data_IF_672471897297
#
_entry.id   IF_672471897297
#
_cell.length_a   1.000
_cell.length_b   1.000
_cell.length_c   1.000
_cell.angle_alpha   90.00
_cell.angle_beta   90.00
_cell.angle_gamma   90.00
#
_symmetry.space_group_name_H-M   'P 1'
#
loop_
_entity.id
_entity.type
_entity.pdbx_description
1 polymer ?
#
# COMPACT_ATOMS: atom_id res chain seq x y z
N UNK A 1 -22.92 38.08 25.35
CA UNK A 1 -22.45 37.69 24.28
C UNK A 1 -21.01 37.02 24.07
N UNK A 2 -21.35 35.78 23.95
CA UNK A 2 -20.00 34.70 24.57
C UNK A 2 -19.06 34.86 23.13
N UNK A 3 -18.00 34.90 23.11
CA UNK A 3 -16.91 34.74 21.90
C UNK A 3 -16.59 33.28 21.99
N UNK A 4 -16.81 32.89 20.92
CA UNK A 4 -15.75 31.12 21.16
C UNK A 4 -14.68 31.27 20.54
N UNK A 5 -13.49 30.66 20.66
CA UNK A 5 -12.76 30.77 20.08
C UNK A 5 -11.96 29.77 19.06
N UNK A 6 -11.47 30.08 18.19
CA UNK A 6 -11.69 29.92 16.39
C UNK A 6 -10.44 28.51 16.83
N UNK A 7 -11.13 27.28 16.23
CA UNK A 7 -10.06 26.15 16.40
C UNK A 7 -9.34 26.01 14.91
N UNK A 8 -8.03 26.48 15.87
CA UNK A 8 -6.86 26.17 14.61
C UNK A 8 -7.11 24.76 13.77
N UNK A 9 -6.73 24.78 12.31
CA UNK A 9 -6.74 23.63 11.42
C UNK A 9 -5.89 22.93 11.80
N UNK A 10 -5.91 21.22 12.06
CA UNK A 10 -4.96 20.37 12.37
C UNK A 10 -3.14 20.46 11.75
N UNK A 11 -2.40 20.39 12.06
CA UNK A 11 -0.98 20.47 11.56
C UNK A 11 -0.69 19.56 10.71
N UNK A 12 -1.01 19.75 9.36
CA UNK A 12 -0.43 18.56 8.49
C UNK A 12 0.62 18.23 8.52
N UNK A 13 0.68 17.13 9.32
CA UNK A 13 2.19 16.13 8.86
C UNK A 13 3.01 16.31 7.93
N UNK A 14 4.18 17.19 8.10
CA UNK A 14 4.92 16.73 6.89
C UNK A 14 4.87 15.74 5.85
N UNK A 15 5.28 15.37 4.88
CA UNK A 15 5.45 14.40 3.80
C UNK A 15 6.64 13.39 4.56
N UNK A 16 6.22 12.34 4.91
CA UNK A 16 7.12 11.16 5.31
C UNK A 16 8.61 10.71 4.51
N UNK A 17 8.75 11.56 3.17
CA UNK A 17 9.20 11.06 2.42
C UNK A 17 10.64 11.86 2.07
N UNK A 18 10.94 12.66 3.30
CA UNK A 18 11.98 13.32 3.62
C UNK A 18 13.57 12.77 4.42
N UNK A 19 12.70 11.31 5.50
CA UNK A 19 13.83 10.80 5.91
C UNK A 19 14.46 9.98 5.86
N UNK A 20 14.25 9.00 4.82
CA UNK A 20 15.35 8.10 4.74
C UNK A 20 16.12 8.33 3.66
N UNK A 21 15.26 9.23 2.43
CA UNK A 21 17.05 10.27 1.63
C UNK A 21 17.87 10.66 2.15
N UNK A 22 17.16 11.94 3.45
CA UNK A 22 18.25 12.77 3.39
C UNK A 22 19.09 11.63 4.64
N UNK A 23 18.80 11.06 5.15
CA UNK A 23 19.79 9.79 5.92
C UNK A 23 20.51 9.35 4.82
N UNK A 24 20.60 8.96 4.11
CA UNK A 24 21.24 8.44 2.80
C UNK A 24 22.24 9.38 2.47
N UNK A 25 21.66 10.46 2.17
CA UNK A 25 22.88 11.53 1.92
C UNK A 25 23.51 11.95 2.93
N UNK A 26 23.26 12.32 4.25
CA UNK A 26 23.81 12.36 5.35
C UNK A 26 25.33 11.54 5.48
N UNK A 27 24.50 10.25 5.41
CA UNK A 27 25.95 9.21 5.72
C UNK A 27 26.94 9.27 4.46
N UNK A 28 26.29 9.73 2.99
CA UNK A 28 26.98 9.63 1.84
C UNK A 28 28.29 10.67 2.36
N UNK A 29 27.33 11.75 2.92
CA UNK A 29 28.37 13.27 3.08
C UNK A 29 29.49 12.94 3.90
N UNK A 30 29.13 11.69 5.03
CA UNK A 30 30.03 11.18 6.09
C UNK A 30 31.50 10.49 5.45
N UNK A 31 31.21 9.64 4.45
CA UNK A 31 31.65 7.88 4.03
C UNK A 31 32.43 8.65 3.07
N UNK A 32 32.49 9.70 2.14
CA UNK A 32 32.72 10.03 0.68
C UNK A 32 33.82 10.53 1.37
N UNK A 33 34.32 10.96 2.61
CA UNK A 33 35.55 11.90 2.59
C UNK A 33 36.39 11.35 3.98
N UNK A 34 35.53 10.48 4.51
CA UNK A 34 36.52 9.51 5.75
C UNK A 34 37.83 8.86 5.33
N UNK A 35 38.85 8.71 6.04
CA UNK A 35 39.94 8.11 6.10
C UNK A 35 39.89 7.13 5.81
N UNK A 36 38.81 6.24 6.84
CA UNK A 36 39.08 4.73 6.60
C UNK A 36 38.18 4.52 5.47
N UNK A 37 36.74 5.12 4.64
CA UNK A 37 36.67 4.69 3.06
C UNK A 37 37.67 5.08 1.79
N UNK A 38 37.81 5.97 1.96
CA UNK A 38 39.39 6.09 1.66
C UNK A 38 40.49 5.21 1.18
N UNK A 39 40.80 4.89 2.48
CA UNK A 39 41.64 3.38 2.58
C UNK A 39 41.11 2.62 1.97
N UNK A 40 40.02 2.22 2.86
CA UNK A 40 39.58 0.79 2.31
C UNK A 40 39.10 1.07 0.58
N UNK A 41 38.56 2.24 -0.18
CA UNK A 41 38.76 2.08 -1.76
C UNK A 41 40.04 1.97 -2.03
N UNK A 42 40.94 2.51 -1.63
CA UNK A 42 42.56 2.63 -2.41
C UNK A 42 42.97 0.46 -1.90
N UNK A 43 42.17 0.07 -1.30
CA UNK A 43 42.84 -1.10 -1.33
C UNK A 43 41.97 -1.88 -2.40
N UNK A 44 41.28 -1.63 -3.24
CA UNK A 44 40.27 -2.26 -4.46
C UNK A 44 41.65 -2.19 -5.54
N UNK A 45 42.11 -1.60 -5.59
CA UNK A 45 43.46 -0.95 -6.82
C UNK A 45 44.42 -2.52 -6.17
N UNK A 46 44.78 -2.92 -5.16
CA UNK A 46 45.27 -4.20 -4.77
C UNK A 46 45.53 -4.92 -5.97
N UNK A 47 44.11 -5.36 -5.99
CA UNK A 47 44.47 -6.81 -7.45
C UNK A 47 45.05 -6.47 -8.89
N UNK A 48 44.41 -5.06 -9.25
CA UNK A 48 44.55 -4.57 -10.33
C UNK A 48 45.03 -3.20 -10.59
N UNK A 49 46.50 -2.61 -9.90
CA UNK A 49 46.48 -1.41 -9.98
C UNK A 49 46.33 -0.98 -11.18
N UNK A 50 46.68 -1.37 -12.22
CA UNK A 50 46.38 -0.85 -14.21
C UNK A 50 45.00 -0.99 -14.15
N UNK A 51 43.79 -1.34 -13.63
CA UNK A 51 42.69 -0.71 -13.60
C UNK A 51 41.93 0.29 -13.91
N UNK A 52 40.89 1.25 -14.53
CA UNK A 52 40.84 2.42 -14.71
C UNK A 52 40.15 2.90 -13.10
N UNK A 53 39.40 1.91 -12.61
CA UNK A 53 39.20 1.94 -11.09
C UNK A 53 40.22 2.27 -10.19
N UNK A 54 41.46 1.46 -10.28
CA UNK A 54 42.50 1.56 -9.33
C UNK A 54 43.32 2.89 -8.90
N UNK A 55 43.43 3.37 -10.62
CA UNK A 55 44.16 4.82 -11.01
C UNK A 55 43.08 6.07 -10.07
N UNK A 56 41.86 5.68 -10.26
CA UNK A 56 40.94 6.79 -9.13
C UNK A 56 41.11 6.34 -8.44
N UNK A 57 41.35 5.60 -7.45
CA UNK A 57 41.04 5.79 -6.15
C UNK A 57 42.63 5.60 -5.34
N UNK A 58 43.68 5.72 -5.95
CA UNK A 58 44.95 5.90 -5.62
C UNK A 58 45.27 7.44 -4.92
N UNK A 59 45.05 8.25 -5.60
CA UNK A 59 45.17 9.63 -4.91
C UNK A 59 43.70 10.29 -4.84
N UNK A 60 42.43 9.65 -4.95
CA UNK A 60 41.39 10.08 -4.34
C UNK A 60 40.93 10.92 -3.18
N UNK A 61 40.98 12.02 -2.95
CA UNK A 61 40.64 12.84 -1.85
C UNK A 61 38.70 12.43 -1.67
N UNK A 62 38.32 12.23 -2.31
CA UNK A 62 36.60 12.06 -2.51
C UNK A 62 36.18 10.71 -3.46
N UNK A 63 35.05 10.35 -2.64
CA UNK A 63 34.54 8.97 -3.62
C UNK A 63 33.64 9.45 -4.59
N UNK A 64 33.31 10.71 -4.31
CA UNK A 64 32.24 11.05 -5.65
C UNK A 64 33.07 11.21 -6.88
N UNK A 65 34.49 11.20 -6.98
CA UNK A 65 34.85 11.34 -8.43
C UNK A 65 35.18 9.66 -8.48
N UNK A 66 34.84 9.09 -8.25
CA UNK A 66 34.02 7.59 -8.90
C UNK A 66 32.16 7.81 -9.10
N UNK A 67 31.70 8.16 -8.86
CA UNK A 67 30.17 8.93 -9.13
C UNK A 67 30.47 9.93 -10.40
N UNK A 68 31.62 11.06 -10.69
CA UNK A 68 31.46 11.27 -11.60
C UNK A 68 32.21 10.81 -13.11
N UNK A 69 33.50 9.70 -12.26
CA UNK A 69 33.97 8.90 -13.36
C UNK A 69 33.27 8.07 -14.21
N UNK A 70 31.57 7.50 -13.56
CA UNK A 70 30.63 6.50 -14.20
C UNK A 70 29.48 7.31 -14.62
N UNK A 71 29.70 8.56 -14.68
CA UNK A 71 28.22 9.43 -15.27
C UNK A 71 28.64 9.26 -17.17
N UNK A 72 27.85 8.55 -17.77
CA UNK A 72 27.24 8.87 -19.04
C UNK A 72 28.09 10.19 -19.82
N UNK A 73 29.33 9.99 -20.32
CA UNK A 73 28.85 11.31 -21.56
C UNK A 73 30.26 12.02 -20.99
N UNK A 74 31.33 11.84 -20.12
CA UNK A 74 32.53 12.32 -19.25
C UNK A 74 33.52 12.36 -20.04
N UNK A 75 33.80 10.85 -20.44
CA UNK A 75 34.97 9.86 -21.18
C UNK A 75 34.67 9.65 -22.47
N UNK A 76 35.76 8.96 -23.25
CA UNK A 76 35.84 8.32 -24.33
C UNK A 76 34.86 7.07 -24.22
N UNK A 77 33.93 6.74 -25.00
CA UNK A 77 32.92 5.25 -25.12
C UNK A 77 33.38 4.69 -24.63
N UNK A 78 32.87 3.84 -23.18
CA UNK A 78 33.11 2.24 -22.65
C UNK A 78 33.67 2.55 -20.98
N UNK A 79 34.80 3.76 -20.82
CA UNK A 79 35.09 3.74 -19.96
C UNK A 79 34.32 3.56 -18.67
N UNK A 80 33.15 3.97 -18.79
CA UNK A 80 31.97 4.19 -17.03
C UNK A 80 31.84 3.28 -17.38
N UNK A 81 31.38 1.93 -18.02
CA UNK A 81 31.07 0.81 -18.02
C UNK A 81 32.09 -0.41 -17.71
N UNK A 82 33.06 -0.08 -17.68
CA UNK A 82 34.48 -0.90 -17.75
C UNK A 82 34.93 -0.70 -15.91
N UNK A 83 34.38 0.58 -15.30
CA UNK A 83 34.22 0.85 -13.78
C UNK A 83 33.05 0.75 -13.27
N UNK A 84 32.26 0.87 -13.74
CA UNK A 84 30.78 0.05 -13.39
C UNK A 84 30.83 -1.40 -13.20
N UNK A 85 31.17 -2.03 -14.48
CA UNK A 85 31.42 -3.54 -14.31
C UNK A 85 32.34 -4.30 -12.64
N UNK A 86 33.85 -3.50 -12.88
CA UNK A 86 34.30 -4.05 -11.52
C UNK A 86 33.82 -3.63 -10.03
N UNK A 87 33.28 -2.01 -10.45
CA UNK A 87 32.66 -1.90 -8.68
C UNK A 87 31.18 -2.89 -8.84
N UNK A 88 30.44 -3.37 -9.31
CA UNK A 88 29.56 -4.67 -9.60
C UNK A 88 30.14 -5.36 -8.85
N UNK A 89 31.29 -6.50 -8.98
CA UNK A 89 32.33 -7.14 -8.79
C UNK A 89 32.72 -6.97 -7.25
N UNK A 90 33.06 -5.87 -6.82
CA UNK A 90 33.61 -5.94 -5.94
C UNK A 90 32.22 -5.84 -4.65
N UNK A 91 31.24 -4.94 -5.16
CA UNK A 91 30.21 -5.19 -4.79
C UNK A 91 29.25 -6.23 -4.12
N UNK A 92 29.94 -7.31 -4.59
CA UNK A 92 29.09 -8.47 -4.02
C UNK A 92 29.69 -9.20 -3.02
N UNK A 93 30.62 -8.73 -2.28
CA UNK A 93 31.66 -8.43 -1.23
C UNK A 93 31.83 -7.68 -0.55
N UNK A 94 31.78 -6.44 -0.86
CA UNK A 94 32.03 -5.20 -0.11
C UNK A 94 30.76 -4.03 -0.26
N UNK A 95 30.72 -3.75 1.12
CA UNK A 95 29.83 -3.30 1.70
C UNK A 95 29.83 -1.29 0.69
N UNK A 96 31.09 -0.65 0.76
CA UNK A 96 31.26 0.68 0.66
C UNK A 96 31.56 0.51 -0.95
N UNK A 97 31.46 -0.12 -1.72
CA UNK A 97 31.56 -0.45 -3.27
C UNK A 97 29.46 -0.15 -3.97
N UNK A 98 29.09 -1.46 -2.96
CA UNK A 98 27.72 -1.37 -2.99
C UNK A 98 27.15 0.00 -2.75
N UNK A 99 27.64 0.56 -1.34
CA UNK A 99 27.16 1.65 -0.95
C UNK A 99 27.61 3.28 -1.84
N UNK A 100 29.06 2.90 -2.60
CA UNK A 100 29.37 4.57 -4.07
C UNK A 100 28.03 3.59 -4.93
N UNK A 101 27.89 2.51 -5.28
CA UNK A 101 26.82 2.16 -6.77
C UNK A 101 25.65 2.58 -6.65
N UNK A 102 25.01 2.45 -5.62
CA UNK A 102 23.98 2.92 -4.50
C UNK A 102 23.66 4.95 -4.80
N UNK A 103 24.44 5.69 -4.72
CA UNK A 103 24.67 6.72 -4.52
C UNK A 103 24.88 7.22 -6.05
N UNK A 104 25.61 6.63 -6.76
CA UNK A 104 25.51 6.44 -8.03
C UNK A 104 23.87 6.34 -8.86
N UNK A 105 22.97 5.50 -8.57
CA UNK A 105 21.95 5.00 -9.22
C UNK A 105 21.31 5.41 -8.16
N UNK A 106 20.96 6.45 -7.46
CA UNK A 106 19.79 7.04 -6.69
C UNK A 106 19.69 8.15 -7.52
N UNK A 107 19.84 8.80 -7.89
CA UNK A 107 18.86 9.82 -8.88
C UNK A 107 18.20 8.89 -10.24
N UNK A 108 18.49 7.94 -10.47
CA UNK A 108 17.85 7.63 -11.87
C UNK A 108 16.60 6.83 -10.59
N UNK A 109 16.90 6.02 -9.54
CA UNK A 109 16.31 5.79 -8.75
C UNK A 109 15.13 6.11 -7.90
N UNK A 110 15.13 7.26 -7.82
CA UNK A 110 14.86 8.57 -6.97
C UNK A 110 13.31 8.99 -8.41
N UNK A 111 13.72 9.00 -9.59
CA UNK A 111 13.01 8.93 -10.88
C UNK A 111 12.35 8.45 -11.54
N UNK A 112 12.67 7.18 -11.10
CA UNK A 112 11.80 6.10 -11.43
C UNK A 112 10.43 5.93 -10.49
N UNK A 113 10.89 5.90 -8.81
CA UNK A 113 10.22 5.80 -8.15
C UNK A 113 8.95 6.57 -7.53
N UNK A 114 9.55 7.81 -7.81
CA UNK A 114 8.45 8.73 -8.10
C UNK A 114 7.42 8.88 -9.17
N UNK A 115 7.38 8.03 -9.74
CA UNK A 115 6.04 7.52 -10.67
C UNK A 115 5.41 6.62 -10.09
N UNK A 116 6.04 6.03 -9.01
CA UNK A 116 4.77 4.79 -8.49
C UNK A 116 4.36 5.55 -7.03
N UNK A 117 4.11 6.73 -6.56
CA UNK A 117 3.91 7.17 -5.50
C UNK A 117 2.27 7.05 -4.89
N UNK A 118 1.35 7.32 -6.27
CA UNK A 118 0.23 7.00 -6.34
C UNK A 118 -0.40 5.85 -5.48
N UNK A 119 0.27 4.89 -5.61
CA UNK A 119 0.46 3.06 -5.47
C UNK A 119 0.50 2.67 -3.86
N UNK A 120 1.23 3.52 -3.45
CA UNK A 120 1.79 3.49 -2.01
C UNK A 120 1.47 4.25 -0.96
N UNK A 121 0.06 4.33 -0.31
CA UNK A 121 0.06 5.45 0.26
C UNK A 121 0.61 5.71 1.96
N UNK A 122 1.40 4.02 2.56
CA UNK A 122 1.85 4.49 3.22
C UNK A 122 3.26 4.09 3.28
N UNK A 123 3.94 4.00 2.52
CA UNK A 123 5.68 3.30 2.21
C UNK A 123 6.22 4.58 1.36
N UNK A 124 7.19 5.29 1.44
CA UNK A 124 7.55 6.02 0.42
C UNK A 124 8.39 4.94 -0.51
N UNK A 125 8.27 4.66 -1.83
CA UNK A 125 8.64 4.38 -2.73
C UNK A 125 10.71 4.24 -2.83
N UNK A 126 10.90 5.68 -2.52
CA UNK A 126 12.22 5.36 -2.05
C UNK A 126 12.96 4.36 -1.05
N UNK A 127 12.10 4.14 0.01
CA UNK A 127 12.25 3.06 0.60
C UNK A 127 12.30 1.75 0.43
N UNK A 128 11.29 1.54 -0.75
CA UNK A 128 11.33 0.09 -1.11
C UNK A 128 12.41 -0.15 -2.91
N UNK A 129 12.55 1.05 -3.37
CA UNK A 129 13.38 1.13 -4.29
C UNK A 129 14.84 0.41 -4.01
N UNK A 130 15.06 1.93 -3.15
CA UNK A 130 16.87 1.26 -2.67
C UNK A 130 16.89 -0.26 -1.65
N UNK A 131 16.77 -0.60 -1.11
CA UNK A 131 16.44 -2.56 -0.62
C UNK A 131 16.69 -3.13 -1.83
N UNK A 132 15.56 -3.11 -2.84
CA UNK A 132 15.80 -3.73 -4.03
C UNK A 132 16.83 -3.73 -5.02
N UNK A 133 17.24 -2.28 -5.15
CA UNK A 133 18.64 -2.07 -6.16
C UNK A 133 19.77 -2.84 -5.09
N UNK A 134 19.61 -2.43 -3.87
CA UNK A 134 20.69 -3.28 -2.98
C UNK A 134 21.50 -5.04 -3.10
N UNK A 135 19.84 -5.47 -3.35
CA UNK A 135 19.53 -6.82 -3.86
C UNK A 135 20.09 -7.31 -5.22
N UNK A 136 19.40 -6.36 -5.93
CA UNK A 136 20.10 -6.90 -7.17
C UNK A 136 21.19 -6.73 -7.89
N UNK A 137 22.07 -5.88 -7.21
CA UNK A 137 23.43 -5.59 -6.98
C UNK A 137 24.18 -6.75 -6.59
N UNK A 138 23.26 -7.53 -5.13
CA UNK A 138 24.56 -8.48 -5.06
C UNK A 138 23.96 -9.60 -5.63
N UNK A 139 22.96 -9.92 -6.67
CA UNK A 139 22.37 -10.79 -7.51
C UNK A 139 22.74 -10.68 -8.75
N UNK A 140 23.30 -9.80 -9.14
CA UNK A 140 24.02 -9.09 -10.39
C UNK A 140 24.91 -9.99 -11.19
N UNK A 141 24.48 -10.65 -12.46
CA UNK A 141 25.25 -10.62 -13.36
C UNK A 141 25.89 -10.56 -14.27
N UNK A 142 27.23 -10.50 -13.88
CA UNK A 142 28.39 -9.36 -14.53
C UNK A 142 28.91 -10.34 -15.72
N UNK A 143 28.59 -11.56 -15.47
CA UNK A 143 29.39 -12.29 -17.14
C UNK A 143 28.00 -11.98 -18.10
N UNK A 144 26.79 -12.05 -18.05
CA UNK A 144 26.09 -12.32 -18.84
C UNK A 144 25.44 -10.47 -19.27
N UNK A 145 26.07 -9.60 -18.37
CA UNK A 145 25.37 -8.74 -18.93
C UNK A 145 26.14 -7.50 -18.62
N UNK A 146 27.07 -7.36 -19.18
CA UNK A 146 28.50 -6.20 -19.36
C UNK A 146 28.48 -4.67 -19.64
N UNK A 147 27.03 -4.43 -20.73
CA UNK A 147 27.16 -3.38 -20.52
C UNK A 147 25.88 -2.64 -19.90
N UNK A 148 25.58 -1.38 -20.15
CA UNK A 148 24.33 -0.50 -19.56
C UNK A 148 24.11 -0.62 -17.94
N UNK A 149 24.95 -1.45 -17.72
CA UNK A 149 25.13 -2.02 -15.97
C UNK A 149 23.79 -0.89 -14.96
N UNK A 150 24.01 -0.08 -15.15
CA UNK A 150 23.34 0.99 -14.40
C UNK A 150 22.18 0.99 -14.35
N UNK A 151 21.66 1.21 -15.71
CA UNK A 151 20.37 0.80 -16.70
C UNK A 151 19.67 -0.30 -15.89
N UNK A 152 20.22 -1.24 -16.61
CA UNK A 152 19.68 -2.66 -16.20
C UNK A 152 19.45 -2.90 -14.38
N UNK A 153 20.35 -1.97 -13.41
CA UNK A 153 20.19 -2.18 -12.32
C UNK A 153 18.96 -1.59 -11.79
N UNK A 154 18.86 -0.20 -12.32
CA UNK A 154 17.56 0.60 -11.66
C UNK A 154 16.53 -0.29 -12.51
N UNK A 155 16.47 -0.96 -13.66
CA UNK A 155 15.21 -1.90 -14.21
C UNK A 155 14.94 -3.05 -13.19
N UNK A 156 16.19 -3.54 -12.89
CA UNK A 156 15.98 -4.65 -11.73
C UNK A 156 15.31 -4.52 -10.31
N UNK A 157 15.77 -3.11 -10.28
CA UNK A 157 15.49 -2.72 -8.76
C UNK A 157 13.96 -2.21 -8.54
N UNK A 158 13.58 -1.53 -9.78
CA UNK A 158 11.85 -0.91 -9.90
C UNK A 158 10.88 -1.81 -10.31
N UNK A 159 11.99 -2.98 -10.69
CA UNK A 159 10.40 -4.39 -11.47
C UNK A 159 10.72 -4.95 -10.18
N UNK A 160 11.94 -5.31 -9.21
CA UNK A 160 11.72 -5.87 -7.75
C UNK A 160 10.94 -4.94 -6.67
N UNK A 161 10.56 -3.75 -6.56
CA UNK A 161 10.08 -3.00 -5.63
C UNK A 161 8.35 -3.04 -5.76
N UNK A 162 8.34 -2.63 -7.53
CA UNK A 162 7.08 -2.37 -7.17
C UNK A 162 6.11 -3.42 -8.50
N UNK A 163 6.34 -4.10 -9.60
CA UNK A 163 5.82 -4.36 -10.46
C UNK A 163 5.74 -5.92 -10.24
N UNK A 164 6.80 -6.76 -9.61
CA UNK A 164 6.89 -8.07 -8.77
C UNK A 164 5.90 -8.23 -7.90
N UNK A 165 5.38 -7.23 -7.07
CA UNK A 165 4.27 -7.21 -6.32
C UNK A 165 2.88 -7.32 -6.55
N UNK A 166 2.72 -5.94 -7.83
CA UNK A 166 1.51 -6.30 -8.36
C UNK A 166 1.56 -7.40 -9.06
N UNK A 167 2.15 -7.66 -10.06
CA UNK A 167 1.87 -9.45 -10.44
C UNK A 167 1.79 -10.37 -9.85
N UNK A 168 2.01 -10.58 -8.33
CA UNK A 168 1.84 -11.60 -7.75
C UNK A 168 0.32 -11.40 -7.07
N UNK A 169 -0.34 -10.52 -7.20
CA UNK A 169 -1.39 -9.78 -6.51
C UNK A 169 -2.31 -10.21 -7.45
N UNK A 170 -1.85 -9.89 -9.27
CA UNK A 170 -2.72 -10.17 -10.37
C UNK A 170 -2.51 -11.92 -10.67
N UNK A 171 -1.78 -12.90 -10.19
CA UNK A 171 -2.11 -13.56 -10.35
C UNK A 171 -2.79 -14.61 -9.53
N UNK A 172 -3.17 -13.80 -8.38
CA UNK A 172 -4.40 -14.62 -7.78
C UNK A 172 -6.12 -13.76 -8.06
N UNK A 173 -5.53 -12.75 -8.65
CA UNK A 173 -6.92 -12.23 -8.90
C UNK A 173 -7.54 -13.00 -10.57
N UNK A 174 -8.53 -13.65 -10.35
CA UNK A 174 -9.25 -14.44 -11.53
C UNK A 174 -9.73 -13.16 -12.84
N UNK A 175 -9.36 -13.57 -13.95
CA UNK A 175 -10.09 -12.24 -14.82
C UNK A 175 -11.45 -12.59 -15.23
N UNK A 176 -12.74 -11.48 -14.39
CA UNK A 176 -13.89 -11.69 -14.76
C UNK A 176 -14.36 -11.24 -15.62
N UNK A 177 -15.27 -11.57 -16.42
CA UNK A 177 -16.52 -10.96 -17.53
C UNK A 177 -16.51 -9.20 -16.68
N UNK A 178 -16.76 -8.35 -17.20
CA UNK A 178 -17.43 -7.03 -16.68
C UNK A 178 -18.63 -7.57 -16.63
N UNK A 179 -19.15 -8.08 -17.64
CA UNK A 179 -20.71 -8.73 -17.07
C UNK A 179 -21.52 -9.43 -15.79
N UNK A 180 -20.42 -9.77 -14.82
CA UNK A 180 -20.64 -10.50 -13.62
C UNK A 180 -20.49 -9.74 -12.46
N UNK A 181 -20.16 -8.13 -12.84
CA UNK A 181 -19.96 -7.22 -11.60
C UNK A 181 -21.74 -6.76 -11.40
N UNK A 182 -22.40 -6.90 -12.44
CA UNK A 182 -23.82 -6.73 -12.55
C UNK A 182 -24.41 -7.52 -11.92
N UNK A 183 -23.98 -8.90 -12.37
CA UNK A 183 -24.78 -10.31 -11.50
C UNK A 183 -24.19 -10.05 -9.96
N UNK A 184 -22.90 -9.81 -9.26
CA UNK A 184 -22.73 -9.30 -7.86
C UNK A 184 -23.54 -8.47 -7.30
N UNK A 185 -24.23 -7.25 -7.91
CA UNK A 185 -24.70 -6.12 -7.24
C UNK A 185 -26.23 -6.76 -7.40
N UNK A 186 -26.98 -7.36 -7.46
CA UNK A 186 -28.25 -8.25 -7.23
C UNK A 186 -27.58 -8.82 -6.09
N UNK A 187 -26.77 -9.34 -5.60
CA UNK A 187 -26.64 -10.37 -4.62
C UNK A 187 -26.59 -9.54 -3.26
N UNK A 188 -26.40 -8.16 -3.36
CA UNK A 188 -26.39 -7.16 -2.02
C UNK A 188 -27.74 -6.31 -2.26
N UNK A 189 -28.97 -6.69 -2.35
CA UNK A 189 -30.22 -6.14 -2.37
C UNK A 189 -30.29 -6.52 -0.48
N UNK A 190 -30.23 -5.76 0.03
CA UNK A 190 -30.60 -5.73 1.27
C UNK A 190 -32.00 -6.02 1.31
N UNK A 191 -32.23 -7.08 2.31
CA UNK A 191 -33.58 -7.39 2.00
C UNK A 191 -34.84 -6.33 2.68
N UNK A 192 -35.56 -6.66 1.17
CA UNK A 192 -37.30 -5.62 1.27
C UNK A 192 -37.51 -5.43 2.89
N UNK A 193 -37.86 -4.15 3.15
CA UNK A 193 -38.70 -3.74 4.28
C UNK A 193 -39.68 -5.16 4.64
N UNK A 194 -40.11 -6.11 3.48
CA UNK A 194 -41.38 -6.86 3.32
C UNK A 194 -40.71 -8.24 3.55
N UNK A 195 -39.78 -8.36 3.58
CA UNK A 195 -38.91 -9.67 3.25
C UNK A 195 -38.65 -9.57 4.99
N UNK A 196 -38.02 -8.46 5.35
CA UNK A 196 -37.39 -8.96 7.07
C UNK A 196 -38.94 -8.71 7.54
N UNK A 197 -39.93 -8.15 7.34
CA UNK A 197 -40.95 -8.48 8.08
C UNK A 197 -41.65 -9.36 7.92
N UNK A 198 -41.72 -10.20 6.88
CA UNK A 198 -41.68 -11.83 6.61
C UNK A 198 -41.34 -12.81 7.52
N UNK A 199 -40.06 -12.61 7.53
CA UNK A 199 -38.71 -13.10 8.33
C UNK A 199 -39.17 -13.29 9.43
N UNK A 200 -39.74 -12.00 10.40
CA UNK A 200 -39.81 -11.30 12.01
C UNK A 200 -40.78 -12.07 12.15
N UNK A 201 -42.21 -12.21 11.50
CA UNK A 201 -43.81 -12.92 11.28
C UNK A 201 -43.21 -14.19 11.59
N UNK A 202 -42.20 -15.20 10.65
CA UNK A 202 -41.63 -16.24 10.74
C UNK A 202 -41.54 -16.83 11.87
N UNK A 203 -40.62 -16.11 12.68
CA UNK A 203 -40.00 -16.45 13.82
C UNK A 203 -40.78 -16.59 14.48
N UNK A 204 -41.39 -15.49 14.90
CA UNK A 204 -42.16 -14.95 16.01
C UNK A 204 -43.45 -16.19 16.11
N UNK A 205 -43.74 -16.58 15.05
CA UNK A 205 -44.80 -18.09 15.11
C UNK A 205 -43.62 -19.40 15.68
N UNK A 206 -42.75 -19.77 15.12
CA UNK A 206 -41.94 -20.58 15.57
C UNK A 206 -41.48 -20.44 17.16
N UNK A 207 -41.49 -19.28 18.07
CA UNK A 207 -41.47 -19.07 19.13
C UNK A 207 -42.53 -18.35 20.02
N UNK A 208 -44.13 -19.20 18.79
CA UNK A 208 -44.95 -19.61 19.86
C UNK A 208 -45.72 -18.15 20.24
N UNK A 209 -45.66 -17.18 19.74
CA UNK A 209 -46.53 -15.65 19.70
C UNK A 209 -47.70 -16.07 19.74
N UNK A 210 -48.68 -15.53 20.32
CA UNK A 210 -50.20 -15.85 19.92
C UNK A 210 -50.46 -15.52 18.40
N UNK A 211 -51.03 -16.65 18.03
CA UNK A 211 -51.93 -15.50 16.44
C UNK A 211 -52.15 -14.57 16.36
N UNK A 212 -53.19 -13.98 17.39
CA UNK A 212 -53.69 -13.24 17.17
C UNK A 212 -53.32 -12.04 17.37
N UNK A 213 -51.96 -12.18 18.16
CA UNK A 213 -51.16 -10.92 17.74
C UNK A 213 -50.28 -10.52 16.61
N UNK A 214 -50.28 -11.86 15.87
CA UNK A 214 -49.59 -11.65 14.66
C UNK A 214 -50.76 -11.18 13.84
N UNK A 215 -51.55 -11.54 13.69
CA UNK A 215 -52.64 -11.18 12.52
C UNK A 215 -52.99 -9.59 12.79
N UNK A 216 -52.93 -9.30 14.18
CA UNK A 216 -53.65 -7.63 14.18
C UNK A 216 -51.92 -6.94 13.64
N UNK A 217 -50.86 -7.53 14.00
CA UNK A 217 -49.73 -6.68 13.65
C UNK A 217 -49.85 -6.47 12.18
N UNK A 218 -50.51 -7.48 11.08
CA UNK A 218 -50.68 -7.64 9.65
C UNK A 218 -50.85 -6.67 9.30
N UNK A 219 -52.31 -6.97 9.96
CA UNK A 219 -53.68 -6.35 9.42
C UNK A 219 -53.57 -4.32 9.47
N UNK A 220 -52.53 -4.38 10.73
CA UNK A 220 -51.67 -3.21 10.98
C UNK A 220 -51.08 -2.46 9.39
N UNK A 221 -50.21 -3.72 9.26
CA UNK A 221 -49.02 -3.13 8.07
C UNK A 221 -49.68 -3.08 6.89
N UNK A 222 -51.09 -3.69 6.53
CA UNK A 222 -52.06 -3.62 5.31
C UNK A 222 -52.69 -2.04 5.45
N UNK A 223 -53.29 -1.93 6.36
CA UNK A 223 -54.10 -0.61 6.20
C UNK A 223 -53.72 0.51 6.96
N UNK A 224 -52.68 0.06 7.22
CA UNK A 224 -51.87 1.88 7.89
C UNK A 224 -52.58 2.63 8.79
N UNK A 225 -53.49 2.38 9.43
CA UNK A 225 -54.43 2.90 9.82
C UNK A 225 -55.35 2.17 11.28
N UNK A 226 -54.69 2.56 12.48
CA UNK A 226 -55.49 2.31 13.84
C UNK A 226 -56.80 2.54 13.84
N UNK A 227 -57.75 3.70 13.07
CA UNK A 227 -58.77 3.88 13.57
C UNK A 227 -59.64 2.92 12.74
N UNK A 228 -58.83 2.37 11.06
CA UNK A 228 -59.95 1.57 10.63
C UNK A 228 -59.99 -0.11 10.60
N UNK A 229 -58.68 -0.68 11.38
CA UNK A 229 -58.90 -2.03 12.60
C UNK A 229 -59.71 -1.89 13.22
N UNK A 230 -60.13 -0.54 13.98
CA UNK A 230 -60.94 -0.74 15.27
C UNK A 230 -62.31 -0.25 14.78
N UNK A 231 -62.65 0.12 13.35
CA UNK A 231 -64.14 -0.03 13.27
C UNK A 231 -64.32 -1.24 12.55
N UNK A 232 -63.05 -2.00 11.96
CA UNK A 232 -63.32 -3.63 11.63
C UNK A 232 -63.57 -3.92 12.57
N UNK A 233 -63.30 -4.41 13.78
CA UNK A 233 -63.14 -5.13 15.09
C UNK A 233 -64.25 -4.53 16.11
N UNK A 234 -64.73 -3.51 15.70
CA UNK A 234 -66.20 -2.77 16.66
C UNK A 234 -66.09 -2.36 18.37
N UNK A 235 -64.27 -1.70 18.21
CA UNK A 235 -63.37 -1.19 19.60
C UNK A 235 -62.66 0.02 19.04
N UNK A 236 -62.39 0.83 20.21
CA UNK A 236 -61.75 2.20 19.82
C UNK A 236 -59.95 2.13 19.12
N UNK A 237 -60.27 2.88 18.78
CA UNK A 237 -58.41 3.15 18.05
C UNK A 237 -57.46 3.24 19.40
N UNK A 238 -57.79 3.42 20.82
CA UNK A 238 -57.18 3.19 21.95
C UNK A 238 -57.12 1.53 22.05
N UNK A 239 -58.04 1.17 22.26
CA UNK A 239 -57.87 0.14 22.34
C UNK A 239 -56.79 -1.09 21.07
N UNK A 240 -57.06 -1.03 20.01
CA UNK A 240 -55.80 -1.52 18.91
C UNK A 240 -54.94 -0.96 19.33
N UNK A 241 -54.60 0.73 19.36
CA UNK A 241 -53.02 0.76 19.92
C UNK A 241 -52.59 -0.46 21.47
N UNK A 242 -53.16 0.01 22.49
CA UNK A 242 -52.54 -1.17 23.70
C UNK A 242 -52.57 -2.26 23.33
N UNK A 243 -53.50 -2.98 22.28
CA UNK A 243 -53.08 -4.32 21.54
C UNK A 243 -51.83 -4.32 21.19
N UNK A 244 -51.65 -3.50 19.76
CA UNK A 244 -50.33 -3.11 18.84
C UNK A 244 -49.06 -3.41 20.20
N UNK A 245 -49.16 -2.14 21.03
CA UNK A 245 -48.02 -1.85 21.48
C UNK A 245 -47.69 -3.64 22.43
N UNK A 246 -48.21 -4.01 23.16
CA UNK A 246 -47.85 -5.44 23.65
C UNK A 246 -47.94 -6.50 22.96
N UNK A 247 -48.55 -6.78 21.66
CA UNK A 247 -47.98 -7.16 20.17
C UNK A 247 -46.15 -7.38 20.16
N UNK A 248 -46.37 -6.16 20.10
CA UNK A 248 -44.54 -5.78 20.02
C UNK A 248 -43.93 -6.40 20.66
N UNK A 249 -44.54 -5.94 21.98
CA UNK A 249 -43.44 -6.09 22.78
C UNK A 249 -43.30 -7.76 23.00
N UNK A 250 -44.21 -8.57 22.83
CA UNK A 250 -44.29 -9.99 22.99
C UNK A 250 -43.38 -10.38 21.86
N UNK A 251 -43.56 -9.94 20.70
CA UNK A 251 -42.55 -10.36 19.73
C UNK A 251 -41.45 -10.27 19.72
N UNK A 252 -40.61 -8.97 20.36
CA UNK A 252 -39.82 -8.46 20.47
C UNK A 252 -38.92 -9.29 22.07
N UNK A 253 -40.05 -9.94 23.04
CA UNK A 253 -39.74 -10.69 24.12
C UNK A 253 -39.13 -12.01 23.43
N UNK A 254 -40.15 -12.26 22.73
CA UNK A 254 -39.49 -13.83 21.92
C UNK A 254 -39.03 -14.20 21.29
N UNK A 255 -38.51 -13.49 20.58
CA UNK A 255 -37.27 -12.89 19.14
C UNK A 255 -35.93 -13.10 20.32
N UNK A 256 -36.21 -12.26 21.42
CA UNK A 256 -34.58 -12.03 22.25
C UNK A 256 -34.48 -13.32 22.98
N UNK A 257 -35.48 -14.15 23.28
CA UNK A 257 -35.20 -15.15 23.28
C UNK A 257 -34.95 -17.01 22.75
N UNK A 258 -35.42 -16.54 21.37
CA UNK A 258 -34.77 -17.49 20.21
C UNK A 258 -33.24 -17.36 19.65
N UNK A 259 -32.76 -15.76 19.81
CA UNK A 259 -31.93 -15.39 19.40
C UNK A 259 -30.59 -16.04 20.56
#
# INVERSE_FOLDING_TARGET
MTIQPRTAPPRTAPPRTSCFSFRLDAEWARLRTARRSLGHARSWAAEDPAHPLGRLVADATDLDVIIRATQRGVKPAGSDDVILHRLVELARDDDLAGRVLIQRLLPGLISRATAHRDYFEIIDPIELVVPAAWLALRTFDTERRRQHIAASLISDAVFTAFRAPLRRRSSSEEVRSPDRFEEDADGFAPASAMEELADVVRDARCASVPTGDIELLRRLAQVESPSMVAAERNVTSRTIRNHRDRAVERVRAALAIAA
#
